data_IF_067023065851
#
_entry.id   IF_067023065851
#
_cell.length_a   1.000
_cell.length_b   1.000
_cell.length_c   1.000
_cell.angle_alpha   90.00
_cell.angle_beta   90.00
_cell.angle_gamma   90.00
#
_symmetry.space_group_name_H-M   'P 1'
#
loop_
_entity.id
_entity.type
_entity.pdbx_description
1 polymer ?
#
# COMPACT_ATOMS: atom_id res chain seq x y z
N UNK A 1 39.73 11.73 -16.49
CA UNK A 1 38.78 10.90 -16.90
C UNK A 1 37.75 10.77 -15.59
N UNK A 2 36.71 11.14 -15.60
CA UNK A 2 35.76 10.93 -14.50
C UNK A 2 35.51 9.23 -14.63
N UNK A 3 35.57 8.60 -13.41
CA UNK A 3 35.00 7.19 -13.00
C UNK A 3 33.30 7.63 -12.80
N UNK A 4 32.54 7.69 -14.07
CA UNK A 4 31.23 7.98 -13.33
C UNK A 4 31.20 6.35 -12.87
N UNK A 5 30.92 6.68 -11.38
CA UNK A 5 30.44 5.45 -10.23
C UNK A 5 29.07 4.90 -10.78
N UNK A 6 29.36 3.64 -11.65
CA UNK A 6 28.15 2.60 -11.72
C UNK A 6 27.26 2.73 -10.71
N UNK A 7 26.07 3.62 -10.54
CA UNK A 7 25.18 3.13 -9.94
C UNK A 7 24.61 2.32 -9.47
N UNK A 8 24.99 1.11 -9.18
CA UNK A 8 24.39 0.07 -8.36
C UNK A 8 22.94 -0.36 -8.42
N UNK A 9 22.40 -1.02 -9.07
CA UNK A 9 21.05 -1.18 -9.27
C UNK A 9 20.57 -0.99 -7.95
N UNK A 10 20.89 -1.46 -6.85
CA UNK A 10 20.75 -1.32 -5.10
C UNK A 10 19.97 -0.11 -4.32
N UNK A 11 20.06 1.41 -5.25
CA UNK A 11 19.84 2.05 -4.56
C UNK A 11 18.30 2.80 -4.72
N UNK A 12 17.40 1.97 -5.52
CA UNK A 12 15.94 2.62 -5.85
C UNK A 12 14.78 2.01 -4.97
N UNK A 13 14.63 2.56 -3.82
CA UNK A 13 13.87 1.42 -2.94
C UNK A 13 12.56 1.27 -3.90
N UNK A 14 11.56 0.43 -3.34
CA UNK A 14 10.65 -0.70 -3.75
C UNK A 14 9.56 0.70 -4.48
N UNK A 15 9.42 -0.26 -5.73
CA UNK A 15 8.37 0.89 -6.07
C UNK A 15 7.16 0.72 -5.91
N UNK A 16 6.26 1.69 -6.03
CA UNK A 16 4.62 1.56 -5.73
C UNK A 16 3.96 2.19 -6.39
N UNK A 17 2.45 1.31 -6.92
CA UNK A 17 1.91 2.04 -7.33
C UNK A 17 0.70 3.34 -6.88
N UNK A 18 -0.01 4.61 -8.16
CA UNK A 18 -0.80 5.09 -6.78
C UNK A 18 -1.47 4.01 -6.41
N UNK A 19 -2.46 4.76 -5.40
CA UNK A 19 -3.46 4.26 -5.00
C UNK A 19 -4.54 3.74 -5.47
N UNK A 20 -4.77 2.46 -6.03
CA UNK A 20 -6.13 2.13 -6.88
C UNK A 20 -7.12 1.96 -6.16
N UNK A 21 -8.47 2.81 -6.02
CA UNK A 21 -9.62 2.42 -5.10
C UNK A 21 -10.02 0.95 -5.50
N UNK A 22 -10.97 0.48 -4.16
CA UNK A 22 -11.36 -0.75 -4.14
C UNK A 22 -12.43 -0.64 -3.47
N UNK A 23 -13.61 -1.20 -3.31
CA UNK A 23 -14.24 -1.51 -2.64
C UNK A 23 -14.08 -1.77 -1.18
N UNK A 24 -14.65 -1.16 0.02
CA UNK A 24 -13.91 -1.52 0.89
C UNK A 24 -14.32 -2.70 1.53
N UNK A 25 -15.55 -3.30 1.39
CA UNK A 25 -15.56 -4.55 1.50
C UNK A 25 -15.00 -5.62 0.99
N UNK A 26 -14.01 -5.23 0.04
CA UNK A 26 -12.47 -6.07 -0.56
C UNK A 26 -10.92 -5.89 0.51
N UNK A 27 -11.24 -4.99 1.53
CA UNK A 27 -10.02 -4.77 2.31
C UNK A 27 -10.12 -6.03 3.25
N UNK A 28 -8.97 -6.38 3.57
CA UNK A 28 -8.39 -7.17 4.96
C UNK A 28 -9.40 -7.40 5.88
N UNK A 29 -10.21 -8.72 6.31
CA UNK A 29 -11.03 -8.65 7.57
C UNK A 29 -10.31 -7.95 8.55
N UNK A 30 -9.08 -7.90 9.19
CA UNK A 30 -8.65 -6.64 9.92
C UNK A 30 -8.34 -5.54 10.02
N UNK A 31 -8.24 -4.91 8.92
CA UNK A 31 -8.76 -3.35 8.38
C UNK A 31 -10.77 -3.41 8.79
N UNK A 32 -11.15 -3.85 8.28
CA UNK A 32 -12.64 -3.68 8.32
C UNK A 32 -13.30 -4.19 10.22
N UNK A 33 -12.53 -4.97 10.58
CA UNK A 33 -12.73 -4.95 12.00
C UNK A 33 -12.30 -3.87 12.84
N UNK A 34 -11.42 -3.19 12.51
CA UNK A 34 -11.05 -1.52 13.38
C UNK A 34 -11.81 -0.84 13.16
N UNK A 35 -12.01 -0.50 11.58
CA UNK A 35 -13.26 0.18 11.24
C UNK A 35 -15.03 0.24 11.70
N UNK A 36 -15.05 -1.00 12.13
CA UNK A 36 -16.33 -1.29 13.29
C UNK A 36 -16.06 -1.12 14.48
N UNK A 37 -14.81 -0.92 14.92
CA UNK A 37 -14.57 -0.52 16.23
C UNK A 37 -14.77 0.91 16.12
N UNK A 38 -14.50 1.74 15.23
CA UNK A 38 -14.44 2.76 15.14
C UNK A 38 -15.82 3.42 15.21
N UNK A 39 -16.68 2.79 14.74
CA UNK A 39 -18.28 3.07 14.08
C UNK A 39 -18.61 3.59 13.29
N UNK A 40 -17.50 3.74 12.29
CA UNK A 40 -17.55 5.22 11.24
C UNK A 40 -17.12 4.85 9.82
N UNK A 41 -17.76 2.80 9.49
CA UNK A 41 -17.17 2.10 8.63
C UNK A 41 -17.61 2.94 7.30
N UNK A 42 -19.16 3.86 7.27
CA UNK A 42 -19.22 4.19 5.91
C UNK A 42 -18.37 5.76 5.40
N UNK A 43 -18.15 6.36 6.28
CA UNK A 43 -17.11 7.18 6.20
C UNK A 43 -15.62 6.80 5.43
N UNK A 44 -15.16 5.69 5.51
CA UNK A 44 -13.55 5.41 4.51
C UNK A 44 -13.61 4.97 3.42
N UNK A 45 -13.26 5.01 2.75
CA UNK A 45 -12.50 5.07 1.32
C UNK A 45 -11.25 3.70 1.80
N UNK A 46 -11.95 2.98 0.03
CA UNK A 46 -10.58 1.47 -0.02
C UNK A 46 -9.68 1.90 -0.61
N UNK A 47 -8.46 1.88 -0.54
CA UNK A 47 -7.29 1.65 -1.68
C UNK A 47 -6.26 0.44 -1.51
N UNK A 48 -5.75 0.01 -2.46
CA UNK A 48 -4.58 -0.81 -2.63
C UNK A 48 -3.66 0.21 -3.11
N UNK A 49 -2.15 -0.86 -2.53
CA UNK A 49 -0.86 -0.25 -3.46
C UNK A 49 -0.47 -1.42 -3.49
N UNK A 50 -0.07 -1.97 -4.92
CA UNK A 50 0.98 -2.75 -5.07
C UNK A 50 2.63 -2.56 -5.20
N UNK A 51 3.30 -3.32 -4.57
CA UNK A 51 4.45 -3.07 -4.29
C UNK A 51 5.45 -3.65 -4.98
N UNK A 52 6.51 -3.22 -5.64
CA UNK A 52 7.65 -4.06 -6.76
C UNK A 52 8.58 -3.97 -6.13
N UNK A 53 9.40 -4.82 -6.13
CA UNK A 53 10.99 -4.92 -6.17
C UNK A 53 11.92 -4.54 -7.05
N UNK A 54 11.10 -4.75 -8.59
CA UNK A 54 11.58 -4.13 -10.22
C UNK A 54 10.46 -3.92 -10.82
N UNK A 55 10.81 -2.40 -11.10
CA UNK A 55 9.46 -2.09 -12.33
C UNK A 55 8.49 -3.00 -13.29
N UNK A 56 9.06 -3.72 -13.71
CA UNK A 56 8.03 -4.93 -14.44
C UNK A 56 7.93 -6.19 -14.01
N UNK A 57 8.19 -6.21 -12.84
CA UNK A 57 8.24 -7.20 -11.81
C UNK A 57 6.83 -7.88 -11.47
N UNK A 58 6.54 -8.73 -10.88
CA UNK A 58 5.23 -9.31 -10.22
C UNK A 58 5.51 -8.54 -8.54
N UNK A 59 3.97 -8.12 -8.04
CA UNK A 59 4.43 -7.53 -6.83
C UNK A 59 4.87 -8.20 -6.16
N UNK A 60 5.88 -7.60 -5.25
CA UNK A 60 6.07 -8.15 -3.77
C UNK A 60 5.81 -8.14 -2.35
N UNK A 61 4.62 -6.99 -2.74
CA UNK A 61 3.56 -6.69 -1.19
C UNK A 61 3.13 -5.94 -1.83
N UNK A 62 1.55 -5.95 -1.09
CA UNK A 62 0.40 -5.25 -1.10
C UNK A 62 0.10 -4.45 0.01
N UNK A 63 -0.24 -2.97 0.39
CA UNK A 63 -0.63 -2.42 0.78
C UNK A 63 -2.32 -1.81 1.05
N UNK A 64 -2.48 -2.64 1.84
CA UNK A 64 -4.54 -2.25 1.93
C UNK A 64 -4.46 -0.63 2.51
N UNK A 65 -5.60 0.38 2.70
CA UNK A 65 -5.87 1.34 3.13
C UNK A 65 -7.15 1.45 3.36
N UNK A 66 -7.91 2.20 4.74
CA UNK A 66 -8.62 2.27 4.68
C UNK A 66 -8.71 4.10 4.80
N UNK A 67 -9.38 5.04 4.19
CA UNK A 67 -9.14 6.58 4.38
C UNK A 67 -10.05 7.07 4.58
N UNK A 68 -10.31 8.35 5.52
CA UNK A 68 -11.57 8.87 5.54
C UNK A 68 -10.82 10.26 5.53
N UNK A 69 -11.74 10.96 4.47
CA UNK A 69 -10.98 12.13 3.74
C UNK A 69 -11.64 13.13 4.98
N UNK A 70 -13.03 13.05 5.61
CA UNK A 70 -13.33 14.09 6.81
C UNK A 70 -12.20 14.46 7.98
N UNK A 71 -12.20 12.96 8.37
CA UNK A 71 -11.47 12.84 9.85
C UNK A 71 -10.00 13.02 9.42
N UNK A 72 -9.09 12.90 8.23
CA UNK A 72 -7.65 12.46 7.76
C UNK A 72 -7.31 11.24 8.37
N UNK A 73 -8.01 10.31 9.40
CA UNK A 73 -8.00 9.23 9.71
C UNK A 73 -7.78 8.43 8.64
N UNK A 74 -6.45 7.11 8.90
CA UNK A 74 -6.01 6.32 8.32
C UNK A 74 -5.97 4.43 9.07
N UNK A 75 -6.36 3.71 8.53
CA UNK A 75 -5.77 2.10 9.21
C UNK A 75 -5.39 1.43 7.40
N UNK A 76 -4.32 0.45 7.93
CA UNK A 76 -3.37 -0.09 6.81
C UNK A 76 -2.98 -1.06 7.21
N UNK A 77 -2.55 -2.47 6.46
CA UNK A 77 -2.33 -2.99 6.45
C UNK A 77 -1.10 -3.43 5.22
N UNK A 78 -0.05 -3.48 5.63
CA UNK A 78 0.91 -4.09 4.85
C UNK A 78 1.44 -6.17 4.83
N UNK A 79 0.93 -6.42 3.37
CA UNK A 79 1.51 -7.94 3.31
C UNK A 79 2.58 -8.01 2.39
N UNK A 80 3.58 -8.93 2.83
CA UNK A 80 4.70 -8.90 1.94
C UNK A 80 4.50 -10.36 1.59
N UNK A 81 4.63 -11.08 0.68
CA UNK A 81 5.37 -12.29 0.24
C UNK A 81 6.60 -12.72 1.24
N UNK A 82 6.76 -13.96 1.93
CA UNK A 82 7.65 -14.20 2.74
C UNK A 82 8.42 -14.84 2.05
N UNK A 83 9.85 -13.93 1.08
CA UNK A 83 10.87 -14.29 0.65
C UNK A 83 11.21 -15.92 1.46
#
# INVERSE_FOLDING_TARGET
MRVCAKLEDAALGPFWTPPLPVDRDKLSPSILRELDQRGDRRSFKGYVLQIYDVPDGKPSGVFEIAFCSKTGAACAIYESEAG
#
